data_IF_088030851042
#
_entry.id   IF_088030851042
#
_cell.length_a   1.000
_cell.length_b   1.000
_cell.length_c   1.000
_cell.angle_alpha   90.00
_cell.angle_beta   90.00
_cell.angle_gamma   90.00
#
_symmetry.space_group_name_H-M   'P 1'
#
loop_
_entity.id
_entity.type
_entity.pdbx_description
1 polymer ?
#
# COMPACT_ATOMS: atom_id res chain seq x y z
N UNK A 1 -15.96 10.44 14.93
CA UNK A 1 -17.13 10.13 13.42
C UNK A 1 -16.27 10.66 12.14
N UNK A 2 -15.76 9.37 11.72
CA UNK A 2 -15.14 9.54 10.32
C UNK A 2 -16.29 10.39 8.97
N UNK A 3 -15.24 10.36 7.91
CA UNK A 3 -16.24 11.59 6.90
C UNK A 3 -17.13 10.13 6.69
N UNK A 4 -18.33 10.69 6.32
CA UNK A 4 -19.58 9.29 5.89
C UNK A 4 -19.15 9.23 4.52
N UNK A 5 -19.49 8.16 4.02
CA UNK A 5 -19.81 7.95 2.33
C UNK A 5 -20.01 8.98 1.56
N UNK A 6 -20.46 9.78 2.22
CA UNK A 6 -21.22 10.67 1.17
C UNK A 6 -20.89 12.33 1.22
N UNK A 7 -20.00 12.30 1.63
CA UNK A 7 -18.64 13.40 1.29
C UNK A 7 -17.65 12.57 0.52
N UNK A 8 -16.89 11.35 0.53
CA UNK A 8 -16.20 10.75 -0.21
C UNK A 8 -16.79 10.63 -1.75
N UNK A 9 -18.16 10.07 -2.06
CA UNK A 9 -18.84 9.89 -2.60
C UNK A 9 -18.84 10.50 -4.00
N UNK A 10 -18.21 11.85 -4.34
CA UNK A 10 -18.14 12.41 -5.03
C UNK A 10 -16.38 12.41 -6.68
N UNK A 11 -15.84 12.18 -5.18
CA UNK A 11 -14.47 12.24 -5.68
C UNK A 11 -14.84 10.37 -6.47
N UNK A 12 -15.40 9.46 -5.80
CA UNK A 12 -14.93 8.24 -6.22
C UNK A 12 -15.96 8.21 -7.80
N UNK A 13 -16.90 9.01 -7.70
CA UNK A 13 -17.76 9.05 -9.00
C UNK A 13 -16.48 9.68 -10.10
N UNK A 14 -15.96 10.99 -9.59
CA UNK A 14 -14.94 10.97 -10.71
C UNK A 14 -14.09 10.34 -11.09
N UNK A 15 -13.15 9.89 -10.10
CA UNK A 15 -12.30 8.36 -10.14
C UNK A 15 -12.73 7.03 -11.42
N UNK A 16 -14.14 6.93 -11.07
CA UNK A 16 -14.91 5.42 -12.02
C UNK A 16 -15.00 6.43 -12.99
N UNK A 17 -15.74 7.72 -13.18
CA UNK A 17 -15.58 8.09 -15.02
C UNK A 17 -14.46 8.82 -15.81
N UNK A 18 -13.33 8.71 -15.10
CA UNK A 18 -11.66 9.19 -15.37
C UNK A 18 -11.29 7.50 -15.53
N UNK A 19 -11.57 6.65 -15.01
CA UNK A 19 -11.16 5.02 -15.68
C UNK A 19 -11.83 5.01 -17.02
N UNK A 20 -13.15 4.90 -16.89
CA UNK A 20 -13.72 4.62 -18.15
C UNK A 20 -13.85 5.25 -19.30
N UNK A 21 -12.87 6.34 -19.26
CA UNK A 21 -12.84 6.81 -20.31
C UNK A 21 -11.18 6.48 -21.34
N UNK A 22 -10.56 5.51 -20.23
CA UNK A 22 -9.49 4.28 -20.71
C UNK A 22 -8.37 5.25 -21.73
N UNK A 23 -8.20 6.58 -21.57
CA UNK A 23 -7.60 7.60 -22.44
C UNK A 23 -6.29 7.69 -21.73
N UNK A 24 -5.75 7.62 -20.33
CA UNK A 24 -4.66 7.89 -19.86
C UNK A 24 -4.19 6.83 -19.09
N UNK A 25 -3.10 5.70 -18.59
CA UNK A 25 -2.75 4.85 -17.83
C UNK A 25 -3.43 5.68 -16.74
N UNK A 26 -3.63 4.31 -15.91
CA UNK A 26 -4.06 4.40 -14.44
C UNK A 26 -3.98 5.29 -13.23
N UNK A 27 -2.49 5.11 -13.55
CA UNK A 27 -2.13 6.27 -12.44
C UNK A 27 -1.79 7.56 -12.44
N UNK A 28 -2.16 8.02 -13.65
CA UNK A 28 -2.24 9.52 -14.21
C UNK A 28 -3.78 10.03 -13.75
N UNK A 29 -4.67 9.24 -13.47
CA UNK A 29 -6.04 9.87 -12.58
C UNK A 29 -6.04 10.76 -11.32
N UNK A 30 -5.58 11.74 -12.11
CA UNK A 30 -5.68 12.80 -10.47
C UNK A 30 -6.97 12.70 -9.92
N UNK A 31 -7.98 12.67 -10.18
CA UNK A 31 -9.18 12.10 -9.44
C UNK A 31 -9.62 10.91 -8.79
N UNK A 32 -8.63 10.01 -9.02
CA UNK A 32 -8.22 8.63 -7.96
C UNK A 32 -7.60 9.17 -7.13
N UNK A 33 -6.56 9.93 -6.99
CA UNK A 33 -5.50 10.46 -6.07
C UNK A 33 -6.25 11.59 -5.18
N UNK A 34 -7.04 12.18 -5.58
CA UNK A 34 -8.02 12.93 -4.97
C UNK A 34 -8.66 12.22 -3.41
N UNK A 35 -9.15 10.74 -3.82
CA UNK A 35 -9.84 10.35 -2.97
C UNK A 35 -9.18 10.27 -1.98
N UNK A 36 -7.76 9.94 -1.65
CA UNK A 36 -7.04 9.69 -0.37
C UNK A 36 -6.90 11.40 0.27
N UNK A 37 -6.48 12.47 -1.04
CA UNK A 37 -6.43 13.64 -0.30
C UNK A 37 -7.57 13.75 0.27
N UNK A 38 -8.83 13.86 -0.14
CA UNK A 38 -10.67 14.04 0.74
C UNK A 38 -10.83 13.43 2.02
N UNK A 39 -10.33 12.25 2.03
CA UNK A 39 -10.48 11.61 3.35
C UNK A 39 -9.75 12.29 4.23
N UNK A 40 -8.49 12.73 4.03
CA UNK A 40 -7.70 13.52 4.70
C UNK A 40 -8.02 14.71 5.78
N UNK A 41 -8.29 15.58 3.95
CA UNK A 41 -9.03 16.82 4.43
C UNK A 41 -10.59 16.70 5.20
N UNK A 42 -11.42 15.53 5.06
CA UNK A 42 -12.47 15.70 5.74
C UNK A 42 -12.06 15.34 7.77
N UNK A 43 -11.45 14.56 7.36
CA UNK A 43 -10.49 14.11 9.35
C UNK A 43 -9.81 15.23 9.78
N UNK A 44 -9.50 16.43 9.41
CA UNK A 44 -9.00 17.57 9.36
C UNK A 44 -9.75 17.93 10.87
N UNK A 45 -8.58 18.42 12.10
CA UNK A 45 -9.56 18.76 13.55
C UNK A 45 -8.18 19.97 13.78
N UNK A 46 -8.71 20.37 14.87
CA UNK A 46 -8.02 21.48 15.68
C UNK A 46 -7.91 20.75 17.01
N UNK A 47 -7.38 20.95 17.15
CA UNK A 47 -6.64 20.40 19.00
C UNK A 47 -5.87 21.08 19.46
N UNK A 48 -6.04 22.33 20.80
CA UNK A 48 -5.22 22.85 21.13
C UNK A 48 -4.71 23.49 20.52
N UNK A 49 -5.35 24.53 19.44
CA UNK A 49 -4.25 25.26 18.65
C UNK A 49 -3.89 24.52 17.15
N UNK A 50 -3.55 22.77 17.23
CA UNK A 50 -2.55 22.19 16.28
C UNK A 50 -3.35 21.74 15.72
N UNK A 51 -3.45 21.59 14.40
CA UNK A 51 -4.19 20.98 13.24
C UNK A 51 -3.63 19.29 13.27
N UNK A 52 -4.70 18.54 13.26
CA UNK A 52 -4.54 17.23 13.01
C UNK A 52 -5.22 16.62 11.59
N UNK A 53 -4.45 15.52 11.30
CA UNK A 53 -5.75 14.58 10.76
C UNK A 53 -5.07 13.43 10.97
N UNK A 54 -5.80 12.31 10.20
CA UNK A 54 -5.95 10.96 10.07
C UNK A 54 -4.70 10.24 9.72
N UNK A 55 -4.27 9.39 10.32
CA UNK A 55 -2.62 8.79 10.14
C UNK A 55 -3.34 7.70 9.04
N UNK A 56 -2.78 8.04 7.79
CA UNK A 56 -3.09 7.17 6.37
C UNK A 56 -2.49 6.09 6.69
N UNK A 57 -1.44 5.44 7.90
CA UNK A 57 -0.85 3.89 7.84
C UNK A 57 -1.48 3.27 9.12
N UNK A 58 -2.13 3.98 9.60
CA UNK A 58 -3.09 3.14 10.41
C UNK A 58 -4.01 4.41 11.63
N UNK A 59 -5.44 4.20 10.64
CA UNK A 59 -6.93 5.09 11.09
C UNK A 59 -7.23 5.13 11.86
N UNK A 60 -6.49 3.96 13.05
CA UNK A 60 -7.18 4.20 14.67
C UNK A 60 -5.98 5.65 15.39
N UNK A 61 -5.24 6.27 15.15
CA UNK A 61 -4.51 7.48 15.11
C UNK A 61 -4.70 8.26 14.77
N UNK A 62 -4.23 9.51 14.93
CA UNK A 62 -4.19 10.78 14.74
C UNK A 62 -2.44 11.03 14.17
N UNK A 63 -2.36 12.33 13.25
CA UNK A 63 -0.99 12.54 13.21
C UNK A 63 -1.28 14.26 13.20
N UNK A 64 -0.05 15.05 13.16
CA UNK A 64 -0.02 16.37 12.90
C UNK A 64 -0.20 16.65 11.39
N UNK A 65 -0.94 17.92 11.05
CA UNK A 65 -0.70 18.32 9.37
C UNK A 65 0.68 19.06 9.36
N UNK A 66 1.59 18.78 7.86
CA UNK A 66 1.26 18.13 7.27
C UNK A 66 1.40 16.75 7.25
N UNK A 67 1.43 16.15 7.83
CA UNK A 67 2.75 14.57 7.77
C UNK A 67 1.58 13.46 7.74
N UNK A 68 0.38 13.32 8.59
CA UNK A 68 -0.72 12.34 8.57
C UNK A 68 -0.06 10.95 8.32
N UNK A 69 0.78 10.89 9.10
CA UNK A 69 1.21 9.28 9.43
C UNK A 69 2.85 9.21 9.40
N UNK A 70 3.15 10.20 8.44
CA UNK A 70 4.90 10.59 8.44
C UNK A 70 5.56 10.47 9.83
N UNK A 71 4.76 10.94 10.71
CA UNK A 71 5.34 11.04 12.48
C UNK A 71 4.86 9.68 12.80
N UNK A 72 4.57 8.75 12.26
CA UNK A 72 4.47 6.79 12.42
C UNK A 72 5.33 6.02 12.30
N UNK A 73 5.96 5.06 13.12
CA UNK A 73 5.69 4.57 14.28
C UNK A 73 6.42 6.09 15.42
N UNK A 74 6.07 6.02 16.29
CA UNK A 74 7.08 7.13 17.34
C UNK A 74 8.51 6.93 17.41
N UNK A 75 9.18 5.54 17.26
CA UNK A 75 10.63 5.41 16.60
C UNK A 75 10.68 5.53 15.04
N UNK A 76 10.22 6.37 14.30
CA UNK A 76 10.96 7.12 13.18
C UNK A 76 11.85 8.20 13.60
N UNK A 77 11.92 8.75 14.28
CA UNK A 77 12.78 9.69 14.24
C UNK A 77 14.01 8.82 14.57
N UNK A 78 13.99 7.90 15.24
CA UNK A 78 15.29 7.35 15.56
C UNK A 78 15.42 6.58 14.73
N UNK A 79 14.86 6.14 14.23
CA UNK A 79 14.95 5.53 12.82
C UNK A 79 15.50 6.55 11.55
N UNK A 80 15.12 7.21 11.43
CA UNK A 80 16.34 8.80 10.75
C UNK A 80 17.71 8.96 11.06
N UNK A 81 17.51 8.79 12.32
CA UNK A 81 19.08 9.43 13.06
C UNK A 81 19.87 7.95 13.13
N UNK A 82 19.43 6.79 12.90
CA UNK A 82 20.21 5.66 12.75
C UNK A 82 20.26 5.83 11.14
N UNK A 83 19.91 5.58 10.31
CA UNK A 83 20.45 5.62 8.53
C UNK A 83 21.13 6.54 8.20
N UNK A 84 21.24 7.90 9.34
CA UNK A 84 22.29 9.20 8.72
C UNK A 84 23.61 8.75 9.19
N UNK A 85 23.87 8.30 9.92
CA UNK A 85 24.94 7.89 10.82
C UNK A 85 26.20 7.35 9.35
N UNK A 86 27.31 8.19 9.38
CA UNK A 86 28.13 7.17 8.79
C UNK A 86 28.37 5.95 8.40
N UNK A 87 28.76 5.54 9.96
CA UNK A 87 29.19 4.10 10.04
C UNK A 87 28.05 3.00 9.21
N UNK A 88 26.72 3.31 9.68
CA UNK A 88 25.67 2.52 8.88
C UNK A 88 25.26 2.65 7.36
N UNK A 89 25.98 3.91 6.52
CA UNK A 89 25.87 4.23 5.01
C UNK A 89 27.21 3.49 4.80
N UNK A 90 28.27 3.25 5.37
CA UNK A 90 28.97 2.43 4.61
C UNK A 90 28.91 0.91 4.65
N UNK A 91 28.15 0.79 5.79
CA UNK A 91 27.52 -0.84 6.29
C UNK A 91 26.90 -1.16 4.89
N UNK A 92 25.81 -0.07 4.30
CA UNK A 92 25.19 -0.37 3.27
C UNK A 92 25.21 -0.42 1.80
N UNK A 93 26.69 0.14 1.83
CA UNK A 93 27.61 0.17 0.74
C UNK A 93 26.51 1.47 0.07
N UNK A 94 26.14 2.75 0.54
CA UNK A 94 25.75 3.86 -0.41
C UNK A 94 26.78 4.99 -0.38
N UNK A 95 26.57 5.08 -1.12
CA UNK A 95 28.02 5.99 -2.30
C UNK A 95 27.52 7.37 -1.65
N UNK A 96 28.19 7.68 -1.07
CA UNK A 96 28.36 9.38 0.14
C UNK A 96 28.76 10.16 -1.44
N UNK A 97 29.66 9.91 -2.06
CA UNK A 97 29.82 11.06 -2.48
C UNK A 97 29.08 11.36 -4.07
N UNK A 98 27.97 10.10 -4.24
CA UNK A 98 27.27 10.65 -5.28
C UNK A 98 25.76 10.97 -4.56
N UNK A 99 25.28 11.13 -3.16
CA UNK A 99 24.12 11.18 -2.38
C UNK A 99 25.05 11.90 -1.16
N UNK A 100 25.29 13.23 -1.08
CA UNK A 100 25.68 13.55 0.27
C UNK A 100 24.60 13.75 0.98
N UNK A 101 23.58 13.79 0.54
CA UNK A 101 22.40 14.72 0.88
C UNK A 101 21.69 13.70 2.30
N UNK A 102 21.48 14.35 3.46
CA UNK A 102 21.03 13.16 4.76
C UNK A 102 19.78 12.30 4.08
N UNK A 103 20.35 10.68 4.58
CA UNK A 103 18.59 10.01 4.44
C UNK A 103 17.46 10.77 4.70
N UNK A 104 16.55 10.39 4.19
CA UNK A 104 14.48 11.00 4.03
C UNK A 104 13.63 9.99 3.87
N UNK A 105 13.10 9.62 3.84
CA UNK A 105 11.89 8.64 4.16
C UNK A 105 11.52 8.24 2.82
N UNK A 106 10.65 9.66 2.30
CA UNK A 106 10.40 10.28 1.21
C UNK A 106 10.94 11.10 0.62
N UNK A 107 11.99 10.91 -0.72
CA UNK A 107 12.71 11.55 -1.91
C UNK A 107 11.19 12.35 -3.12
N UNK A 108 10.88 13.69 -2.93
CA UNK A 108 10.11 13.68 -4.43
C UNK A 108 10.93 13.44 -5.63
N UNK A 109 11.87 14.08 -5.98
CA UNK A 109 12.79 13.26 -6.83
C UNK A 109 12.66 11.82 -7.55
N UNK A 110 12.80 10.96 -6.69
CA UNK A 110 12.91 9.40 -6.78
C UNK A 110 11.39 9.24 -7.31
N UNK A 111 10.75 9.73 -6.25
CA UNK A 111 9.10 8.72 -6.99
C UNK A 111 8.81 9.76 -7.98
N UNK A 112 8.98 10.66 -7.94
CA UNK A 112 8.82 10.92 -10.01
C UNK A 112 9.06 10.35 -11.07
N UNK A 113 10.91 9.90 -10.94
CA UNK A 113 11.17 9.15 -11.83
C UNK A 113 10.33 7.69 -11.65
N UNK A 114 10.62 7.13 -10.58
CA UNK A 114 9.92 5.48 -10.85
C UNK A 114 8.37 5.98 -10.88
N UNK A 115 7.92 6.97 -10.68
CA UNK A 115 6.21 6.76 -11.44
C UNK A 115 6.19 7.35 -13.01
N UNK A 116 6.76 7.52 -12.99
CA UNK A 116 7.18 7.70 -14.51
C UNK A 116 7.22 6.20 -15.84
N UNK A 117 8.24 5.62 -14.64
CA UNK A 117 8.68 4.02 -15.54
C UNK A 117 7.71 2.93 -15.39
N UNK A 118 7.08 3.19 -14.00
CA UNK A 118 5.87 2.15 -13.97
C UNK A 118 4.61 2.66 -14.01
N UNK A 119 4.45 3.21 -14.65
CA UNK A 119 3.51 3.57 -15.56
C UNK A 119 3.15 3.13 -17.13
N UNK A 120 4.90 2.58 -17.30
CA UNK A 120 5.42 2.17 -18.93
C UNK A 120 4.98 0.47 -17.71
N UNK A 121 5.27 0.07 -16.80
CA UNK A 121 5.20 -1.62 -16.80
C UNK A 121 4.13 -1.45 -16.18
N UNK A 122 3.84 -3.34 -16.75
CA UNK A 122 2.99 -4.03 -16.19
C UNK A 122 2.21 -3.99 -14.38
N UNK A 123 1.23 -3.97 -14.46
CA UNK A 123 0.79 -4.00 -12.69
C UNK A 123 1.35 -4.94 -12.05
N UNK A 124 2.09 -4.63 -11.02
CA UNK A 124 2.49 -5.91 -10.36
C UNK A 124 1.51 -7.30 -10.04
N UNK A 125 0.38 -7.27 -9.90
CA UNK A 125 -0.65 -8.35 -10.07
C UNK A 125 -0.87 -8.99 -11.23
N UNK A 126 -0.49 -8.31 -12.62
CA UNK A 126 -0.61 -9.70 -13.62
C UNK A 126 0.98 -10.27 -13.80
N UNK A 127 1.93 -9.66 -12.90
CA UNK A 127 2.97 -10.51 -12.58
C UNK A 127 2.61 -11.66 -11.22
N UNK A 128 1.69 -12.07 -10.90
CA UNK A 128 1.80 -12.78 -9.85
C UNK A 128 1.23 -14.07 -10.07
N UNK A 129 0.50 -14.34 -10.90
CA UNK A 129 0.30 -15.64 -12.05
C UNK A 129 1.21 -16.18 -12.74
N UNK A 130 2.41 -15.54 -13.28
CA UNK A 130 3.56 -15.68 -14.04
C UNK A 130 4.71 -16.75 -12.76
N UNK A 131 4.75 -15.92 -11.53
CA UNK A 131 6.01 -15.88 -10.84
C UNK A 131 4.80 -16.96 -10.06
N UNK A 132 3.68 -17.93 -9.74
CA UNK A 132 3.45 -18.62 -9.04
C UNK A 132 3.48 -19.82 -9.82
N UNK A 133 3.05 -20.05 -11.70
CA UNK A 133 3.74 -20.79 -12.27
C UNK A 133 4.88 -21.18 -12.17
N UNK A 134 5.65 -20.54 -11.72
CA UNK A 134 7.05 -21.27 -12.25
C UNK A 134 7.14 -21.93 -10.32
N UNK A 135 6.38 -22.03 -9.86
CA UNK A 135 6.37 -22.73 -8.14
C UNK A 135 7.28 -21.70 -7.46
N UNK A 136 6.93 -20.53 -7.76
CA UNK A 136 7.54 -19.69 -6.49
C UNK A 136 6.52 -19.03 -5.53
N UNK A 137 6.73 -19.18 -4.19
CA UNK A 137 5.46 -18.83 -3.31
C UNK A 137 5.34 -17.69 -3.18
N UNK A 138 4.18 -17.12 -2.61
CA UNK A 138 4.19 -15.90 -2.72
C UNK A 138 3.25 -15.48 -1.39
N UNK A 139 4.04 -14.97 -0.26
CA UNK A 139 2.81 -14.27 0.46
C UNK A 139 2.61 -12.73 0.32
N UNK A 140 1.45 -12.50 0.52
CA UNK A 140 0.41 -11.28 0.20
C UNK A 140 0.02 -10.80 1.92
N UNK A 141 0.30 -9.87 2.08
CA UNK A 141 -0.03 -9.19 3.43
C UNK A 141 -0.17 -7.70 3.25
N UNK A 142 -1.51 -7.30 4.45
CA UNK A 142 -1.99 -6.19 4.32
C UNK A 142 -2.52 -5.73 6.07
N UNK A 143 -2.46 -4.91 6.65
CA UNK A 143 -3.02 -4.44 7.31
C UNK A 143 -4.70 -3.71 7.19
N UNK A 144 -5.08 -4.41 8.31
CA UNK A 144 -6.50 -3.61 7.82
C UNK A 144 -7.24 -2.07 8.30
N UNK A 145 -6.10 -1.81 8.85
CA UNK A 145 -5.90 -0.22 8.88
C UNK A 145 -5.28 1.29 8.25
N UNK A 146 -4.58 0.23 7.14
CA UNK A 146 -3.68 0.96 6.27
C UNK A 146 -4.73 1.43 4.96
N UNK A 147 -4.81 2.48 5.15
CA UNK A 147 -5.60 3.95 3.97
C UNK A 147 -4.46 3.58 2.97
N UNK A 148 -3.28 3.40 3.25
CA UNK A 148 -2.31 3.24 1.47
C UNK A 148 -2.30 2.22 0.68
N UNK A 149 -2.58 0.97 1.52
CA UNK A 149 -1.98 -0.15 1.09
C UNK A 149 -3.33 -0.92 1.36
N UNK A 150 -5.02 -0.64 1.17
CA UNK A 150 -5.75 -0.83 2.16
C UNK A 150 -5.90 -2.38 1.53
N UNK A 151 -6.31 -3.49 2.76
CA UNK A 151 -6.33 -4.70 2.76
C UNK A 151 -7.81 -5.31 1.77
N UNK A 152 -8.53 -4.47 1.94
CA UNK A 152 -9.65 -4.71 1.12
C UNK A 152 -9.37 -4.66 -0.77
N UNK A 153 -8.67 -3.67 -1.30
CA UNK A 153 -7.69 -3.33 -2.65
C UNK A 153 -7.21 -4.93 -3.13
N UNK A 154 -6.01 -4.81 -1.87
CA UNK A 154 -5.28 -6.51 -1.87
C UNK A 154 -6.06 -8.08 -1.95
N UNK A 155 -7.37 -8.03 -1.22
CA UNK A 155 -7.98 -9.22 -1.28
C UNK A 155 -8.89 -9.15 -2.41
N UNK A 156 -9.12 -7.82 -3.02
CA UNK A 156 -10.18 -7.70 -4.32
C UNK A 156 -9.53 -8.25 -5.53
N UNK A 157 -7.83 -8.16 -5.47
CA UNK A 157 -6.76 -8.33 -6.57
C UNK A 157 -6.72 -9.47 -6.46
N UNK A 158 -6.48 -10.06 -5.25
CA UNK A 158 -6.27 -11.38 -5.12
C UNK A 158 -7.67 -12.65 -5.32
N UNK A 159 -9.07 -12.00 -5.22
CA UNK A 159 -10.40 -12.58 -5.76
C UNK A 159 -10.77 -12.73 -6.76
N UNK A 160 -9.85 -11.60 -8.24
CA UNK A 160 -10.02 -11.72 -9.14
C UNK A 160 -8.93 -12.28 -10.35
N UNK A 161 -7.78 -12.91 -9.62
CA UNK A 161 -6.56 -13.17 -10.14
C UNK A 161 -6.88 -14.48 -10.45
N UNK A 162 -6.60 -15.28 -11.73
CA UNK A 162 -6.43 -16.28 -12.30
C UNK A 162 -5.07 -16.69 -12.35
N UNK A 163 -5.26 -17.92 -12.16
CA UNK A 163 -3.65 -18.68 -11.98
C UNK A 163 -3.82 -20.36 -11.64
N UNK A 164 -2.70 -21.15 -12.12
CA UNK A 164 -2.97 -22.29 -12.57
C UNK A 164 -4.22 -23.01 -12.11
N UNK A 165 -5.57 -22.40 -12.98
CA UNK A 165 -6.65 -23.08 -13.16
C UNK A 165 -7.42 -23.14 -12.46
N UNK A 166 -7.14 -22.15 -11.43
CA UNK A 166 -8.38 -21.51 -10.60
C UNK A 166 -8.59 -19.88 -10.33
N UNK A 167 -9.54 -19.99 -9.95
CA UNK A 167 -9.21 -17.73 -9.21
C UNK A 167 -9.39 -17.64 -8.00
N UNK A 168 -9.06 -16.63 -7.78
CA UNK A 168 -8.65 -16.15 -6.41
C UNK A 168 -7.91 -17.31 -5.21
N UNK A 169 -7.94 -17.63 -4.39
CA UNK A 169 -7.73 -18.63 -3.45
C UNK A 169 -8.45 -19.56 -3.36
N UNK A 170 -9.60 -19.99 -4.58
CA UNK A 170 -10.23 -21.04 -4.51
C UNK A 170 -11.16 -21.38 -3.31
N UNK A 171 -10.97 -22.84 -3.09
CA UNK A 171 -11.63 -23.53 -1.77
C UNK A 171 -11.14 -23.19 -0.48
N UNK A 172 -9.78 -22.44 -0.24
CA UNK A 172 -8.92 -22.03 0.64
C UNK A 172 -9.95 -21.07 1.92
N UNK A 173 -9.88 -22.60 2.69
CA UNK A 173 -11.15 -21.42 4.14
C UNK A 173 -9.89 -20.14 4.32
N UNK A 174 -10.39 -18.93 5.45
CA UNK A 174 -10.02 -18.16 6.01
C UNK A 174 -10.02 -18.74 7.30
N UNK A 175 -8.44 -18.73 8.05
CA UNK A 175 -8.45 -19.38 9.48
C UNK A 175 -8.03 -17.95 10.45
N UNK A 176 -8.14 -17.79 11.35
CA UNK A 176 -7.35 -16.69 12.37
C UNK A 176 -6.61 -16.63 12.67
N UNK A 177 -5.56 -15.60 12.87
CA UNK A 177 -4.25 -15.46 12.65
C UNK A 177 -3.67 -15.05 14.29
N UNK A 178 -3.54 -16.11 15.01
CA UNK A 178 -3.42 -15.83 16.40
C UNK A 178 -1.62 -15.50 17.22
N UNK A 179 -1.57 -14.59 18.43
CA UNK A 179 -0.33 -14.55 18.72
C UNK A 179 -0.73 -14.76 20.55
N UNK A 180 0.15 -15.83 20.85
CA UNK A 180 -0.68 -15.99 22.28
C UNK A 180 -1.95 -16.21 22.83
N UNK A 181 -2.64 -17.05 21.85
CA UNK A 181 -4.50 -17.18 21.88
C UNK A 181 -4.84 -15.66 21.63
N UNK A 182 -4.44 -14.60 21.27
CA UNK A 182 -5.56 -13.79 21.28
C UNK A 182 -5.04 -13.73 19.24
N UNK A 183 -6.78 -13.27 18.62
CA UNK A 183 -5.97 -12.97 17.29
C UNK A 183 -6.10 -11.49 17.04
N UNK A 184 -5.27 -11.97 16.15
CA UNK A 184 -4.69 -10.17 15.55
C UNK A 184 -4.56 -10.56 14.19
N UNK A 185 -5.35 -10.82 13.19
CA UNK A 185 -5.35 -10.99 11.99
C UNK A 185 -6.33 -12.41 11.53
N UNK A 186 -6.08 -12.48 10.45
CA UNK A 186 -6.50 -13.78 9.07
C UNK A 186 -5.71 -13.76 8.32
N UNK A 187 -5.49 -15.06 7.90
CA UNK A 187 -4.81 -15.99 7.31
C UNK A 187 -5.53 -17.20 5.95
N UNK A 188 -5.02 -16.96 5.13
CA UNK A 188 -5.88 -17.88 3.85
C UNK A 188 -4.45 -18.77 3.25
N UNK A 189 -4.12 -19.78 2.41
CA UNK A 189 -3.50 -20.71 1.84
C UNK A 189 -4.08 -20.88 0.82
N UNK A 190 -3.57 -21.10 -0.41
CA UNK A 190 -4.00 -21.89 -1.88
C UNK A 190 -2.27 -22.39 -2.16
N UNK A 191 -3.19 -23.71 -2.47
CA UNK A 191 -2.02 -24.40 -3.33
C UNK A 191 -2.50 -24.98 -4.73
N UNK A 192 -2.24 -24.97 -5.84
CA UNK A 192 -2.89 -24.91 -6.62
C UNK A 192 -2.31 -26.34 -6.82
N UNK A 193 -3.36 -27.15 -7.75
CA UNK A 193 -2.71 -28.80 -7.77
C UNK A 193 -2.25 -28.96 -9.29
N UNK A 194 -0.92 -29.30 -9.29
CA UNK A 194 -0.21 -29.57 -10.73
C UNK A 194 -0.93 -30.66 -11.52
N UNK A 195 -1.75 -30.00 -12.50
CA UNK A 195 -2.50 -30.48 -13.18
C UNK A 195 -1.48 -31.67 -13.77
N UNK A 196 -1.08 -33.11 -13.29
CA UNK A 196 -0.12 -34.08 -14.04
C UNK A 196 -1.30 -34.57 -15.22
N UNK A 197 -1.30 -33.87 -16.25
CA UNK A 197 -0.95 -34.86 -17.67
C UNK A 197 -0.51 -35.47 -17.89
N UNK A 198 -1.44 -36.52 -17.33
CA UNK A 198 -0.26 -38.19 -18.25
C UNK A 198 -0.85 -37.83 -19.50
N UNK A 199 0.64 -37.85 -20.27
CA UNK A 199 0.45 -38.24 -21.49
C UNK A 199 0.96 -39.47 -22.07
#
# INVERSE_FOLDING_TARGET
NGPSHQHVQPFVDACRAAISKDTVPRAEYNECNAIDSAIVDLTRQKVSGVEHCINVYDLRYTDTVPQCGMNWPPEVGAMHAYLRREDVKAALHVNTHMHPEAWVECRPNVGSVLRHDSFKAPASGTLLPSILQRGVPVLLYAGDQDLVCPALGIQHLVDQMEWLGQRGMGRAKRAAWTVNHAPIGTWQTARARANCSTS
#
